data_IF_704445819418
#
_entry.id   IF_704445819418
#
_cell.length_a   1.000
_cell.length_b   1.000
_cell.length_c   1.000
_cell.angle_alpha   90.00
_cell.angle_beta   90.00
_cell.angle_gamma   90.00
#
_symmetry.space_group_name_H-M   'P 1'
#
loop_
_entity.id
_entity.type
_entity.pdbx_description
1 polymer ?
#
# COMPACT_ATOMS: atom_id res chain seq x y z
N UNK A 1 5.48 -4.51 -7.74
CA UNK A 1 4.38 -4.51 -8.74
C UNK A 1 4.98 -4.42 -10.31
N UNK A 2 5.05 -5.94 -11.16
CA UNK A 2 5.55 -6.10 -12.61
C UNK A 2 4.43 -5.29 -13.59
N UNK A 3 4.69 -4.45 -14.21
CA UNK A 3 4.03 -4.06 -14.97
C UNK A 3 3.28 -5.40 -16.61
N UNK A 4 1.97 -5.63 -16.50
CA UNK A 4 1.94 -6.36 -17.24
C UNK A 4 2.61 -6.53 -18.83
N UNK A 5 3.19 -7.20 -18.97
CA UNK A 5 3.88 -7.58 -20.54
C UNK A 5 3.32 -7.55 -21.60
N UNK A 6 1.55 -7.31 -21.53
CA UNK A 6 0.69 -7.16 -22.51
C UNK A 6 0.55 -5.22 -22.60
N UNK A 7 0.96 -4.44 -22.33
CA UNK A 7 0.60 -3.43 -22.49
C UNK A 7 1.50 -2.42 -23.67
N UNK A 8 0.91 -1.92 -24.63
CA UNK A 8 1.55 -0.89 -25.62
C UNK A 8 2.47 -0.15 -24.96
N UNK A 9 3.84 -0.70 -25.36
CA UNK A 9 5.18 0.47 -25.07
C UNK A 9 5.64 1.21 -26.09
N UNK A 10 5.18 1.37 -26.97
CA UNK A 10 5.30 2.51 -28.21
C UNK A 10 5.62 3.56 -27.62
N UNK A 11 6.48 4.77 -27.78
CA UNK A 11 7.05 5.77 -27.47
C UNK A 11 6.18 6.87 -28.06
N UNK A 12 5.47 7.97 -27.48
CA UNK A 12 4.37 8.67 -28.08
C UNK A 12 3.75 9.18 -27.11
N UNK A 13 2.25 9.91 -27.59
CA UNK A 13 1.14 10.62 -26.45
C UNK A 13 0.07 10.08 -27.62
N UNK A 14 -1.13 9.46 -26.69
CA UNK A 14 -2.52 9.47 -27.10
C UNK A 14 -3.00 10.45 -26.25
N UNK A 15 -4.18 10.94 -26.42
CA UNK A 15 -5.37 11.09 -25.83
C UNK A 15 -6.16 10.12 -26.05
N UNK A 16 -6.66 9.93 -24.77
CA UNK A 16 -7.75 8.54 -24.34
C UNK A 16 -9.37 9.47 -24.65
N UNK A 17 -9.51 10.12 -23.78
CA UNK A 17 -10.79 11.41 -23.79
C UNK A 17 -10.25 12.82 -23.97
N UNK A 18 -10.98 12.91 -24.78
CA UNK A 18 -10.55 14.75 -24.81
C UNK A 18 -11.42 15.78 -23.66
N UNK A 19 -12.17 15.12 -22.98
CA UNK A 19 -13.21 15.60 -21.68
C UNK A 19 -13.94 14.17 -20.93
N UNK A 20 -14.09 14.27 -19.77
CA UNK A 20 -15.39 13.44 -19.37
C UNK A 20 -16.23 14.34 -19.10
N UNK A 21 -17.28 14.39 -19.79
CA UNK A 21 -18.29 14.36 -19.76
C UNK A 21 -19.08 14.26 -19.27
N UNK A 22 -19.92 14.48 -17.70
CA UNK A 22 -21.09 14.46 -17.07
C UNK A 22 -22.09 13.60 -17.80
N UNK A 23 -22.85 12.59 -18.37
CA UNK A 23 -24.28 12.55 -18.41
C UNK A 23 -25.39 13.62 -17.75
N UNK A 24 -26.51 14.23 -18.79
CA UNK A 24 -27.25 14.68 -18.52
C UNK A 24 -27.91 14.50 -17.09
N UNK A 25 -28.23 13.41 -17.21
CA UNK A 25 -28.68 12.64 -15.93
C UNK A 25 -27.81 12.62 -14.26
N UNK A 26 -26.36 13.19 -14.27
CA UNK A 26 -25.72 13.54 -13.35
C UNK A 26 -25.82 14.44 -12.63
N UNK A 27 -25.62 14.11 -11.55
CA UNK A 27 -25.87 15.18 -10.36
C UNK A 27 -24.57 15.67 -10.07
N UNK A 28 -23.55 14.73 -9.79
CA UNK A 28 -22.65 15.26 -9.54
C UNK A 28 -21.25 14.06 -9.93
N UNK A 29 -19.99 14.11 -10.03
CA UNK A 29 -19.12 13.65 -10.69
C UNK A 29 -18.24 13.00 -9.56
N UNK A 30 -17.47 12.30 -9.22
CA UNK A 30 -16.35 12.06 -8.21
C UNK A 30 -14.90 12.65 -9.14
N UNK A 31 -13.94 12.84 -8.49
CA UNK A 31 -12.54 12.82 -8.66
C UNK A 31 -11.97 11.56 -9.18
N UNK A 32 -11.41 11.81 -10.84
CA UNK A 32 -11.58 10.38 -11.35
C UNK A 32 -10.30 9.57 -11.27
N UNK A 33 -10.23 8.13 -11.47
CA UNK A 33 -9.08 7.42 -11.40
C UNK A 33 -8.64 6.84 -12.68
N UNK A 34 -7.24 6.68 -13.06
CA UNK A 34 -6.62 6.15 -14.19
C UNK A 34 -6.37 4.95 -13.90
N UNK A 35 -6.83 3.69 -14.80
CA UNK A 35 -6.25 2.84 -15.06
C UNK A 35 -4.66 2.32 -15.14
N UNK A 36 -4.27 1.05 -14.82
CA UNK A 36 -2.78 1.39 -14.60
C UNK A 36 -2.21 0.91 -15.85
N UNK A 37 -2.44 0.61 -16.82
CA UNK A 37 -2.19 0.49 -18.57
C UNK A 37 -2.48 2.17 -19.16
N UNK A 38 -3.02 2.67 -18.23
CA UNK A 38 -3.75 4.52 -19.01
C UNK A 38 -4.37 4.23 -19.87
N UNK A 39 -5.61 2.99 -20.36
CA UNK A 39 -6.40 3.09 -21.64
C UNK A 39 -7.62 3.59 -20.69
N UNK A 40 -7.93 3.71 -19.24
CA UNK A 40 -9.29 3.93 -18.82
C UNK A 40 -9.29 5.13 -18.20
N UNK A 41 -9.97 6.30 -18.05
CA UNK A 41 -10.48 6.78 -16.62
C UNK A 41 -11.36 6.76 -16.52
N UNK A 42 -12.04 6.33 -15.22
CA UNK A 42 -13.16 6.21 -14.27
C UNK A 42 -13.44 6.97 -13.54
N UNK A 43 -14.96 7.23 -13.22
CA UNK A 43 -15.35 8.29 -11.58
C UNK A 43 -16.86 7.49 -11.76
N UNK A 44 -17.05 7.67 -10.02
CA UNK A 44 -18.38 7.65 -9.70
C UNK A 44 -19.19 8.89 -10.10
N UNK A 45 -20.52 8.51 -10.30
CA UNK A 45 -21.45 9.70 -10.64
C UNK A 45 -22.69 9.63 -9.35
N UNK A 46 -23.12 10.35 -8.94
CA UNK A 46 -24.14 10.68 -8.60
C UNK A 46 -25.18 10.75 -9.36
N UNK A 47 -26.41 10.49 -9.15
CA UNK A 47 -27.21 10.17 -10.55
C UNK A 47 -28.64 11.57 -9.69
N UNK A 48 -29.42 12.17 -11.01
CA UNK A 48 -30.38 13.40 -10.40
C UNK A 48 -31.58 12.50 -9.99
N UNK A 49 -31.87 11.24 -10.18
CA UNK A 49 -33.20 10.67 -9.87
C UNK A 49 -32.53 10.08 -8.26
N UNK A 50 -31.69 10.03 -7.64
CA UNK A 50 -30.81 9.19 -6.84
C UNK A 50 -30.05 7.51 -7.21
N UNK A 51 -29.49 7.26 -6.58
CA UNK A 51 -28.75 6.40 -7.13
C UNK A 51 -27.24 6.79 -7.39
N UNK A 52 -26.13 5.96 -7.76
CA UNK A 52 -24.88 6.28 -8.30
C UNK A 52 -24.62 4.86 -9.77
N UNK A 53 -23.43 5.55 -10.54
CA UNK A 53 -23.02 4.43 -11.63
C UNK A 53 -21.35 4.95 -11.30
N UNK A 54 -20.92 4.08 -12.24
CA UNK A 54 -19.61 4.74 -12.57
C UNK A 54 -19.57 4.61 -13.95
N UNK A 55 -18.95 5.52 -14.03
CA UNK A 55 -18.28 6.20 -15.80
C UNK A 55 -16.99 6.21 -16.14
N UNK A 56 -17.14 4.95 -17.50
CA UNK A 56 -15.46 4.51 -17.68
C UNK A 56 -15.50 5.50 -19.34
N UNK A 57 -14.34 6.07 -19.17
CA UNK A 57 -14.21 6.83 -20.52
C UNK A 57 -15.16 7.50 -21.22
N UNK A 58 -16.27 8.19 -19.79
CA UNK A 58 -17.29 9.07 -20.14
C UNK A 58 -18.77 8.34 -20.53
N UNK A 59 -18.55 6.92 -20.89
CA UNK A 59 -19.84 5.85 -20.95
C UNK A 59 -20.07 5.01 -19.51
N UNK A 60 -21.57 5.04 -18.67
CA UNK A 60 -21.60 5.18 -17.64
C UNK A 60 -22.04 3.14 -17.90
N UNK A 61 -21.54 2.61 -16.40
CA UNK A 61 -22.15 1.63 -16.49
C UNK A 61 -23.49 0.51 -16.67
N UNK A 62 -23.99 -0.26 -17.21
CA UNK A 62 -25.23 -1.02 -17.31
C UNK A 62 -25.85 -0.77 -16.09
N UNK A 63 -25.64 -1.01 -15.07
CA UNK A 63 -26.00 -0.92 -13.90
C UNK A 63 -25.63 0.28 -12.63
N UNK A 64 -26.92 0.12 -11.84
CA UNK A 64 -26.78 1.45 -11.27
C UNK A 64 -27.30 1.13 -9.88
N UNK A 65 -26.45 1.60 -8.83
CA UNK A 65 -26.18 1.05 -7.62
C UNK A 65 -26.93 2.37 -6.42
N UNK A 66 -27.60 2.08 -5.15
CA UNK A 66 -28.70 3.09 -4.40
C UNK A 66 -27.33 4.00 -3.77
N UNK A 67 -26.02 3.27 -3.41
CA UNK A 67 -24.80 4.34 -3.02
C UNK A 67 -23.67 3.32 -4.02
N UNK A 68 -22.57 3.80 -3.60
CA UNK A 68 -21.29 3.91 -4.43
C UNK A 68 -20.10 4.57 -3.64
N UNK A 69 -19.19 4.00 -2.91
CA UNK A 69 -18.09 4.37 -2.90
C UNK A 69 -16.38 3.58 -3.00
N UNK A 70 -15.34 4.14 -2.84
CA UNK A 70 -14.34 3.57 -3.38
C UNK A 70 -13.96 2.69 -4.68
N UNK A 71 -14.47 3.59 -5.65
CA UNK A 71 -13.58 3.28 -7.07
C UNK A 71 -12.46 3.06 -7.10
N UNK A 72 -11.99 2.08 -7.07
CA UNK A 72 -10.13 1.45 -7.90
C UNK A 72 -10.61 0.57 -9.00
N UNK A 73 -9.25 0.33 -9.91
CA UNK A 73 -8.51 -0.03 -10.64
C UNK A 73 -7.70 -1.40 -9.66
N UNK A 74 -7.87 -2.49 -9.68
CA UNK A 74 -7.15 -3.46 -9.82
C UNK A 74 -6.03 -3.86 -11.16
N UNK A 75 -4.38 -4.15 -10.15
CA UNK A 75 -3.49 -3.75 -10.84
C UNK A 75 -3.57 -4.41 -12.69
N UNK A 76 -4.71 -5.57 -12.51
CA UNK A 76 -5.22 -6.28 -14.12
C UNK A 76 -5.98 -5.23 -14.84
N UNK A 77 -6.35 -4.57 -14.12
CA UNK A 77 -7.31 -3.38 -14.82
C UNK A 77 -8.75 -3.47 -14.65
N UNK A 78 -9.69 -4.29 -13.62
CA UNK A 78 -11.07 -5.00 -13.55
C UNK A 78 -10.80 -3.15 -12.30
N UNK A 79 -12.54 -3.03 -13.07
CA UNK A 79 -12.75 -1.35 -11.97
C UNK A 79 -13.86 -1.67 -10.90
N UNK A 80 -13.31 -1.80 -9.56
CA UNK A 80 -13.51 -2.33 -8.92
C UNK A 80 -14.39 -0.83 -7.83
N UNK A 81 -16.15 -1.33 -7.59
CA UNK A 81 -16.57 -0.28 -6.47
C UNK A 81 -17.38 -0.72 -5.05
N UNK A 82 -17.34 -0.57 -3.54
CA UNK A 82 -18.23 -0.89 -3.31
C UNK A 82 -19.59 -0.48 -3.28
N UNK A 83 -20.58 -1.04 -3.69
CA UNK A 83 -21.76 -0.68 -3.84
C UNK A 83 -22.84 -1.37 -2.83
N UNK A 84 -23.94 -0.36 -3.02
CA UNK A 84 -25.17 -0.76 -1.98
C UNK A 84 -26.34 -1.17 -3.33
N UNK A 85 -26.90 -1.98 -2.58
CA UNK A 85 -28.28 -2.44 -3.38
C UNK A 85 -28.86 -3.39 -2.25
N UNK A 86 -30.49 -3.73 -2.22
CA UNK A 86 -31.15 -4.09 -1.83
C UNK A 86 -31.10 -3.45 0.03
N UNK A 87 -30.22 -2.30 0.16
CA UNK A 87 -30.38 -1.78 1.72
C UNK A 87 -28.75 -2.86 1.74
N UNK A 88 -28.40 -3.79 1.12
CA UNK A 88 -27.22 -4.90 1.32
C UNK A 88 -25.71 -4.12 1.04
N UNK A 89 -24.78 -4.45 1.37
CA UNK A 89 -23.24 -3.97 0.51
C UNK A 89 -22.85 -5.18 -0.24
N UNK A 90 -22.40 -4.80 -1.42
CA UNK A 90 -21.41 -6.14 -1.92
C UNK A 90 -20.42 -5.11 -3.04
N UNK A 91 -19.22 -5.89 -3.35
CA UNK A 91 -18.20 -5.39 -4.40
C UNK A 91 -19.01 -5.60 -6.06
N UNK A 92 -19.13 -4.17 -6.68
CA UNK A 92 -18.95 -4.38 -8.01
C UNK A 92 -17.65 -4.83 -8.66
N UNK A 93 -17.64 -5.08 -9.71
CA UNK A 93 -16.57 -5.22 -10.92
C UNK A 93 -16.86 -5.29 -12.31
N UNK A 94 -16.22 -4.04 -12.69
CA UNK A 94 -16.48 -3.97 -14.23
C UNK A 94 -18.31 -3.49 -14.04
N UNK A 95 -18.92 -2.95 -13.26
CA UNK A 95 -20.40 -2.74 -13.16
C UNK A 95 -21.09 -4.10 -13.02
N UNK A 96 -20.52 -5.28 -12.73
CA UNK A 96 -21.53 -6.40 -11.89
C UNK A 96 -21.45 -6.46 -10.67
N UNK A 97 -22.01 -6.66 -9.63
CA UNK A 97 -22.28 -7.22 -8.49
C UNK A 97 -22.12 -8.42 -8.20
N UNK A 98 -21.20 -8.49 -7.30
CA UNK A 98 -20.99 -10.35 -6.56
C UNK A 98 -22.23 -10.51 -6.10
N UNK A 99 -22.72 -11.70 -5.97
CA UNK A 99 -23.53 -12.54 -5.81
C UNK A 99 -23.86 -12.42 -3.89
N UNK A 100 -23.18 -12.28 -3.17
CA UNK A 100 -23.02 -12.45 -2.15
C UNK A 100 -23.15 -11.04 -1.42
N UNK A 101 -24.10 -10.31 -0.81
CA UNK A 101 -24.39 -8.79 -0.06
C UNK A 101 -24.31 -9.29 1.55
N UNK A 102 -23.70 -8.72 2.04
CA UNK A 102 -23.21 -8.16 3.57
C UNK A 102 -23.48 -6.79 4.47
N UNK A 103 -23.88 -6.87 5.55
CA UNK A 103 -24.86 -5.82 6.21
C UNK A 103 -23.59 -4.65 6.35
N UNK A 104 -22.00 -4.54 5.77
CA UNK A 104 -21.34 -3.85 5.35
C UNK A 104 -19.99 -4.58 4.67
N UNK A 105 -19.33 -3.68 3.57
CA UNK A 105 -18.38 -4.25 2.91
C UNK A 105 -17.34 -3.13 2.81
N UNK A 106 -15.96 -3.27 2.85
CA UNK A 106 -15.07 -1.93 3.27
C UNK A 106 -13.74 -2.85 2.92
N UNK A 107 -12.80 -1.89 2.81
CA UNK A 107 -11.08 -1.89 2.24
C UNK A 107 -10.95 -3.12 1.54
N UNK A 108 -11.11 -3.05 -0.13
CA UNK A 108 -11.00 -4.17 -1.30
C UNK A 108 -9.42 -3.92 -1.02
N UNK A 109 -9.15 -5.15 -1.46
CA UNK A 109 -7.18 -5.74 -1.61
C UNK A 109 -7.39 -6.01 -2.72
N UNK A 110 -5.99 -6.34 -3.45
CA UNK A 110 -6.20 -7.01 -4.66
C UNK A 110 -4.40 -7.79 -4.60
N UNK A 111 -4.15 -9.43 -4.83
CA UNK A 111 -3.54 -9.92 -5.31
C UNK A 111 -2.40 -9.23 -5.94
N UNK A 112 -0.94 -8.98 -5.82
CA UNK A 112 0.01 -8.19 -7.02
C UNK A 112 -0.16 -8.81 -8.15
N UNK A 113 -0.51 -9.50 -9.12
CA UNK A 113 -1.02 -9.40 -10.80
C UNK A 113 -2.75 -9.12 -10.77
N UNK A 114 -3.56 -8.90 -9.59
CA UNK A 114 -4.66 -7.89 -9.85
C UNK A 114 -5.63 -9.01 -9.90
N UNK A 115 -5.86 -10.66 -10.09
CA UNK A 115 -6.65 -11.50 -10.49
C UNK A 115 -7.27 -11.94 -9.04
N UNK A 116 -7.09 -11.65 -8.05
CA UNK A 116 -7.86 -12.13 -6.92
C UNK A 116 -8.04 -10.53 -6.37
N UNK A 117 -9.31 -10.96 -5.69
CA UNK A 117 -10.24 -9.50 -4.71
C UNK A 117 -10.38 -9.47 -3.62
N UNK A 118 -9.94 -8.99 -2.51
CA UNK A 118 -10.50 -9.07 -1.21
C UNK A 118 -10.84 -8.06 -0.52
N UNK A 119 -11.75 -8.37 0.52
CA UNK A 119 -12.73 -7.05 0.81
C UNK A 119 -12.86 -7.59 2.38
N UNK A 120 -12.95 -6.61 3.07
CA UNK A 120 -13.29 -6.80 4.43
C UNK A 120 -14.83 -7.03 4.63
N UNK A 121 -15.31 -7.74 5.38
CA UNK A 121 -16.83 -7.81 5.66
C UNK A 121 -17.44 -7.78 7.16
N UNK A 122 -18.48 -6.88 7.33
CA UNK A 122 -19.49 -7.46 8.55
C UNK A 122 -20.81 -8.04 8.10
N UNK A 123 -21.03 -9.19 8.60
CA UNK A 123 -22.37 -9.94 8.62
C UNK A 123 -22.59 -10.44 9.95
N UNK A 124 -23.96 -10.13 10.19
CA UNK A 124 -24.91 -10.80 11.67
C UNK A 124 -24.18 -10.04 12.62
N UNK A 125 -23.19 -9.15 12.12
CA UNK A 125 -22.26 -8.26 13.63
C UNK A 125 -21.08 -8.96 13.71
N UNK A 126 -20.77 -10.16 12.86
CA UNK A 126 -19.74 -10.14 13.42
C UNK A 126 -18.47 -9.93 11.99
N UNK A 127 -17.15 -9.87 11.87
CA UNK A 127 -16.25 -9.40 10.78
C UNK A 127 -15.07 -10.54 10.74
N UNK A 128 -14.98 -10.64 9.10
CA UNK A 128 -14.32 -11.56 8.30
C UNK A 128 -13.56 -10.62 6.95
N UNK A 129 -13.16 -11.75 6.45
CA UNK A 129 -12.69 -11.25 4.49
C UNK A 129 -12.97 -12.10 3.74
N UNK A 130 -14.19 -11.82 2.73
CA UNK A 130 -13.91 -12.04 1.55
C UNK A 130 -12.92 -12.04 0.31
N UNK A 131 -12.89 -12.99 0.00
CA UNK A 131 -11.70 -13.14 -1.50
C UNK A 131 -12.67 -13.79 -2.66
N UNK A 132 -12.96 -12.90 -3.78
CA UNK A 132 -13.85 -13.26 -5.17
C UNK A 132 -15.22 -13.63 -4.77
N UNK A 133 -16.06 -12.63 -3.80
CA UNK A 133 -17.12 -12.67 -3.14
C UNK A 133 -17.48 -13.99 -2.18
N UNK A 134 -16.47 -15.10 -2.14
CA UNK A 134 -16.54 -15.61 -1.12
C UNK A 134 -16.22 -15.23 0.20
N UNK A 135 -16.92 -15.31 1.39
CA UNK A 135 -16.38 -14.83 2.80
C UNK A 135 -15.84 -16.22 3.70
N UNK A 136 -15.35 -15.74 4.22
CA UNK A 136 -14.58 -16.87 5.13
C UNK A 136 -15.34 -17.91 6.15
N UNK A 137 -15.17 -19.06 6.37
CA UNK A 137 -15.93 -19.76 6.81
C UNK A 137 -16.89 -18.98 8.64
N UNK A 138 -15.61 -18.55 8.46
CA UNK A 138 -15.38 -18.37 10.51
C UNK A 138 -15.19 -16.85 10.32
N UNK A 139 -16.26 -16.06 10.62
CA UNK A 139 -16.13 -15.11 11.44
C UNK A 139 -16.26 -14.46 12.75
N UNK A 140 -15.62 -13.44 13.01
CA UNK A 140 -15.34 -12.79 14.47
C UNK A 140 -15.92 -12.03 15.15
N UNK A 141 -15.83 -11.33 16.78
CA UNK A 141 -16.43 -10.29 16.88
C UNK A 141 -15.66 -8.89 16.66
N UNK A 142 -14.47 -9.33 15.77
CA UNK A 142 -13.68 -7.66 15.35
C UNK A 142 -13.05 -8.83 14.94
N UNK A 143 -12.73 -8.37 13.28
CA UNK A 143 -11.29 -8.23 12.36
C UNK A 143 -10.90 -7.39 11.72
N UNK A 144 -9.95 -6.68 11.96
CA UNK A 144 -9.16 -5.35 11.32
C UNK A 144 -7.70 -5.96 10.96
N UNK A 145 -6.94 -4.84 10.29
CA UNK A 145 -6.25 -4.90 9.82
C UNK A 145 -5.31 -6.10 8.58
N UNK A 146 -6.71 -5.89 7.69
CA UNK A 146 -6.79 -7.22 6.89
C UNK A 146 -5.22 -7.39 5.53
N UNK A 147 -5.04 -8.35 5.39
CA UNK A 147 -3.64 -8.64 4.45
C UNK A 147 -3.82 -9.51 3.47
N UNK A 148 -3.68 -9.65 2.07
CA UNK A 148 -4.06 -10.64 1.01
C UNK A 148 -1.98 -11.05 0.77
N UNK A 149 -2.28 -12.49 0.79
CA UNK A 149 -0.64 -12.82 0.02
C UNK A 149 -1.03 -12.13 -1.65
N UNK A 150 0.79 -12.36 -1.81
CA UNK A 150 0.66 -11.78 -2.98
C UNK A 150 0.30 -12.36 -4.35
N UNK A 151 -0.21 -13.97 -4.17
CA UNK A 151 -0.76 -14.44 -5.11
C UNK A 151 -2.23 -14.88 -4.99
N UNK A 152 -2.92 -13.97 -4.17
CA UNK A 152 -4.17 -13.83 -3.87
C UNK A 152 -4.74 -15.28 -2.89
N UNK A 153 -3.94 -16.54 -2.96
CA UNK A 153 -4.61 -17.87 -2.74
C UNK A 153 -4.93 -17.49 -0.86
N UNK A 154 -4.31 -16.74 0.06
CA UNK A 154 -4.24 -16.52 1.40
C UNK A 154 -4.95 -15.03 1.49
N UNK A 155 -5.68 -15.38 2.52
CA UNK A 155 -6.03 -13.60 3.11
C UNK A 155 -5.92 -13.90 4.78
N UNK A 156 -5.43 -12.80 5.55
CA UNK A 156 -5.01 -12.69 6.95
C UNK A 156 -5.49 -11.22 7.39
N UNK A 157 -6.30 -11.37 8.90
CA UNK A 157 -6.17 -10.21 9.67
C UNK A 157 -6.27 -10.53 11.24
N UNK A 158 -5.81 -9.59 11.53
CA UNK A 158 -5.99 -9.36 13.50
C UNK A 158 -6.86 -10.01 13.71
N UNK A 159 -7.93 -10.34 14.73
CA UNK A 159 -9.14 -11.12 14.79
C UNK A 159 -9.10 -10.72 16.54
N UNK A 160 -10.68 -10.55 16.72
CA UNK A 160 -10.90 -10.99 18.40
C UNK A 160 -11.15 -12.31 18.69
N UNK A 161 -10.16 -13.38 19.71
CA UNK A 161 -10.58 -14.54 19.78
C UNK A 161 -11.45 -14.58 20.81
N UNK A 162 -11.53 -14.03 21.58
CA UNK A 162 -12.47 -14.03 23.19
C UNK A 162 -13.23 -13.12 23.20
N UNK A 163 -14.64 -12.69 24.13
CA UNK A 163 -15.19 -11.78 23.76
C UNK A 163 -14.95 -11.34 25.73
N UNK A 164 -14.57 -9.99 25.68
CA UNK A 164 -14.72 -8.93 27.08
C UNK A 164 -15.57 -8.83 27.60
N UNK A 165 -15.76 -8.80 28.58
CA UNK A 165 -16.96 -8.30 29.76
C UNK A 165 -16.55 -7.16 30.08
N UNK A 166 -17.16 -5.93 30.34
CA UNK A 166 -17.01 -4.85 31.12
C UNK A 166 -15.93 -4.71 32.26
N UNK A 167 -15.04 -4.17 31.91
CA UNK A 167 -13.64 -4.05 32.99
C UNK A 167 -13.26 -5.65 33.52
N UNK A 168 -13.16 -6.51 32.16
CA UNK A 168 -12.58 -7.68 32.98
C UNK A 168 -11.08 -7.18 32.60
N UNK A 169 -10.07 -7.08 33.08
CA UNK A 169 -8.80 -6.84 33.78
C UNK A 169 -8.28 -7.95 33.47
N UNK A 170 -8.54 -9.38 33.81
CA UNK A 170 -7.66 -10.23 33.88
C UNK A 170 -8.44 -11.21 32.18
N UNK A 171 -9.11 -11.25 32.04
CA UNK A 171 -9.47 -11.63 30.42
C UNK A 171 -8.96 -11.19 29.53
N UNK A 172 -8.29 -9.48 29.57
CA UNK A 172 -7.53 -8.79 29.13
C UNK A 172 -6.43 -9.40 29.03
N UNK A 173 -5.86 -9.16 30.31
CA UNK A 173 -4.47 -9.80 30.40
C UNK A 173 -4.02 -10.99 30.18
N UNK A 174 -4.76 -11.62 30.31
CA UNK A 174 -4.57 -12.98 29.40
C UNK A 174 -4.45 -13.18 27.90
N UNK A 175 -4.67 -11.77 27.14
CA UNK A 175 -4.80 -12.04 25.90
C UNK A 175 -5.41 -12.30 25.02
N UNK A 176 -6.52 -11.72 24.24
CA UNK A 176 -7.83 -11.53 23.13
C UNK A 176 -7.99 -11.91 22.01
N UNK A 177 -6.46 -11.32 21.27
CA UNK A 177 -6.51 -10.97 19.83
C UNK A 177 -5.15 -12.19 19.42
N UNK A 178 -5.62 -12.30 18.38
CA UNK A 178 -4.43 -13.35 17.66
C UNK A 178 -4.95 -12.41 16.04
N UNK A 179 -4.24 -13.67 15.37
CA UNK A 179 -4.37 -13.32 13.55
C UNK A 179 -5.40 -14.57 13.41
N UNK A 180 -6.05 -14.62 12.38
CA UNK A 180 -6.49 -15.70 11.29
C UNK A 180 -6.12 -15.43 10.17
N UNK A 181 -5.82 -16.71 9.26
CA UNK A 181 -5.71 -16.89 8.31
C UNK A 181 -6.86 -17.44 7.53
N UNK A 182 -7.11 -17.23 6.20
CA UNK A 182 -8.04 -18.02 6.06
C UNK A 182 -9.65 -18.21 6.83
N UNK A 183 -9.75 -17.22 7.80
CA UNK A 183 -10.56 -17.65 8.36
C UNK A 183 -10.62 -18.44 9.92
N UNK A 184 -9.23 -19.27 9.90
CA UNK A 184 -8.70 -19.84 10.91
C UNK A 184 -7.94 -19.26 11.78
N UNK A 185 -8.28 -19.25 13.66
CA UNK A 185 -7.38 -18.63 13.77
C UNK A 185 -6.32 -19.12 14.47
N UNK A 186 -4.94 -18.78 14.53
CA UNK A 186 -3.93 -18.97 15.45
C UNK A 186 -4.46 -19.69 16.86
N UNK A 187 -3.20 -21.10 17.55
CA UNK A 187 -3.69 -20.96 18.59
C UNK A 187 -3.21 -20.43 19.53
N UNK A 188 -2.29 -19.43 19.75
CA UNK A 188 -1.57 -18.40 20.53
C UNK A 188 -2.89 -17.38 20.50
N UNK A 189 -2.74 -16.39 21.39
CA UNK A 189 -3.47 -15.13 21.62
C UNK A 189 -2.75 -14.30 22.40
N UNK A 190 -2.39 -13.15 22.28
CA UNK A 190 -1.92 -11.65 23.13
C UNK A 190 -2.69 -10.99 23.55
N UNK A 191 -2.24 -9.88 23.91
CA UNK A 191 -2.80 -8.44 24.49
C UNK A 191 -3.33 -8.03 23.61
N UNK A 192 -2.53 -7.43 22.60
CA UNK A 192 -2.68 -7.01 20.95
C UNK A 192 -1.68 -7.83 19.94
N UNK A 193 -2.13 -7.31 18.76
CA UNK A 193 -1.60 -7.70 17.44
C UNK A 193 -1.69 -6.69 16.31
N UNK A 194 -0.85 -6.66 15.83
CA UNK A 194 -0.56 -5.40 14.84
C UNK A 194 -0.16 -6.08 13.49
N UNK A 195 -0.71 -5.40 11.89
CA UNK A 195 0.42 -5.54 11.03
C UNK A 195 1.00 -6.70 10.69
N UNK A 196 -0.43 -8.06 10.21
CA UNK A 196 -0.01 -9.05 9.62
C UNK A 196 0.45 -9.10 8.29
N UNK A 197 1.61 -9.66 8.25
CA UNK A 197 2.14 -9.66 6.81
C UNK A 197 2.42 -10.91 6.27
N UNK A 198 2.07 -11.22 4.80
CA UNK A 198 2.83 -12.46 4.46
C UNK A 198 3.98 -12.61 3.86
N UNK A 199 4.65 -13.80 4.13
CA UNK A 199 5.97 -14.19 3.62
C UNK A 199 5.51 -14.45 2.11
N UNK A 200 6.61 -14.14 1.40
CA UNK A 200 6.64 -13.70 -0.77
C UNK A 200 5.85 -15.10 -0.91
N UNK A 201 5.98 -16.01 -0.28
CA UNK A 201 5.38 -17.37 -0.75
C UNK A 201 3.43 -17.66 -0.57
N UNK A 202 2.95 -16.72 0.42
CA UNK A 202 2.12 -16.21 0.55
C UNK A 202 1.41 -17.36 2.26
N UNK A 203 2.74 -18.33 2.64
CA UNK A 203 2.43 -19.54 3.47
C UNK A 203 2.81 -18.96 4.82
N UNK A 204 3.74 -17.90 4.95
CA UNK A 204 3.74 -17.55 6.48
C UNK A 204 3.51 -16.48 6.87
N UNK A 205 2.59 -16.39 8.05
CA UNK A 205 2.30 -14.91 8.89
C UNK A 205 3.23 -14.23 9.52
N UNK A 206 3.46 -13.12 9.91
CA UNK A 206 4.52 -12.64 10.89
C UNK A 206 3.34 -11.50 11.42
N UNK A 207 4.04 -11.95 12.50
CA UNK A 207 2.82 -9.74 13.46
C UNK A 207 3.76 -9.55 14.49
N UNK A 208 3.52 -8.09 14.38
CA UNK A 208 3.92 -7.63 15.92
C UNK A 208 2.88 -8.08 16.91
N UNK A 209 3.33 -8.48 18.18
CA UNK A 209 2.02 -8.86 19.11
C UNK A 209 3.12 -8.07 20.37
N UNK A 210 1.65 -7.99 21.17
CA UNK A 210 2.27 -7.29 22.58
C UNK A 210 1.91 -8.54 23.42
N UNK A 211 2.87 -9.08 24.08
CA UNK A 211 2.70 -9.84 24.86
C UNK A 211 2.53 -9.88 26.75
N UNK A 212 2.59 -8.88 26.76
CA UNK A 212 2.66 -8.64 28.60
C UNK A 212 2.09 -6.60 28.26
N UNK A 213 1.63 -6.28 29.56
CA UNK A 213 1.73 -4.91 29.67
C UNK A 213 2.82 -3.88 28.95
N UNK A 214 4.14 -4.39 28.81
CA UNK A 214 4.97 -3.88 29.03
C UNK A 214 5.97 -4.25 27.56
N UNK A 215 5.70 -5.22 27.50
CA UNK A 215 6.39 -6.57 26.44
C UNK A 215 5.94 -6.42 25.10
N UNK A 216 6.89 -6.37 24.23
CA UNK A 216 6.44 -6.90 22.53
C UNK A 216 7.20 -7.55 22.24
N UNK A 217 6.70 -8.54 21.23
CA UNK A 217 7.57 -9.32 20.28
C UNK A 217 7.18 -9.73 18.65
N UNK A 218 7.68 -10.27 17.90
CA UNK A 218 7.22 -11.10 16.65
C UNK A 218 6.58 -12.21 16.63
N UNK A 219 5.62 -12.53 16.30
CA UNK A 219 4.69 -13.62 16.05
C UNK A 219 4.63 -14.25 14.79
N UNK A 220 5.23 -15.67 14.51
CA UNK A 220 5.47 -15.54 12.94
C UNK A 220 4.35 -17.37 13.41
N UNK A 221 3.23 -17.54 12.35
CA UNK A 221 2.22 -18.58 12.53
C UNK A 221 2.24 -19.10 13.90
N UNK A 222 1.59 -18.12 14.44
CA UNK A 222 1.30 -18.17 16.16
C UNK A 222 2.55 -18.34 17.22
N UNK A 223 3.67 -18.46 16.71
CA UNK A 223 4.45 -18.64 17.66
C UNK A 223 5.58 -17.45 17.81
N UNK A 224 6.15 -16.82 18.70
CA UNK A 224 6.49 -15.39 19.31
C UNK A 224 7.78 -16.05 19.32
N UNK A 225 8.98 -15.04 19.25
CA UNK A 225 10.18 -14.97 19.24
C UNK A 225 10.80 -15.32 20.65
N UNK A 226 11.76 -15.80 21.30
CA UNK A 226 12.38 -15.86 22.31
C UNK A 226 12.09 -15.08 23.07
N UNK A 227 12.80 -14.18 22.58
CA UNK A 227 13.08 -12.38 23.31
C UNK A 227 11.99 -11.64 23.32
N UNK A 228 11.86 -11.05 24.63
CA UNK A 228 10.85 -9.70 24.57
C UNK A 228 11.43 -8.70 24.41
N UNK A 229 10.92 -7.64 23.52
CA UNK A 229 11.93 -6.38 23.68
C UNK A 229 10.40 -5.26 24.33
N UNK A 230 11.08 -3.84 24.90
CA UNK A 230 10.90 -2.79 25.53
C UNK A 230 9.90 -2.17 24.03
N UNK A 231 10.13 -2.53 22.83
CA UNK A 231 8.77 -2.21 21.88
C UNK A 231 9.42 -2.69 20.14
N UNK A 232 8.47 -3.39 19.33
CA UNK A 232 8.73 -3.36 18.10
C UNK A 232 7.72 -3.06 16.88
N UNK A 233 8.40 -2.80 15.87
CA UNK A 233 7.33 -2.52 15.06
C UNK A 233 7.33 -3.48 13.50
N UNK A 234 6.80 -3.18 12.55
CA UNK A 234 6.10 -4.22 11.73
C UNK A 234 7.33 -4.99 11.22
N UNK A 235 6.66 -6.11 11.23
CA UNK A 235 8.17 -7.07 10.51
C UNK A 235 7.55 -7.35 8.89
N UNK A 236 8.94 -7.69 8.44
CA UNK A 236 8.92 -7.90 7.10
C UNK A 236 10.11 -9.60 6.88
N UNK A 237 9.29 -9.83 6.17
CA UNK A 237 9.80 -11.08 5.32
C UNK A 237 11.19 -10.68 4.19
N UNK A 238 12.22 -11.48 4.54
CA UNK A 238 13.17 -11.13 3.51
C UNK A 238 12.83 -11.70 2.42
N UNK A 239 13.48 -11.19 1.16
CA UNK A 239 12.34 -12.22 0.39
C UNK A 239 13.14 -13.36 -0.11
N UNK A 240 14.52 -13.32 0.17
CA UNK A 240 15.55 -14.59 -0.48
C UNK A 240 15.58 -15.51 0.52
N UNK A 241 15.79 -15.38 1.76
CA UNK A 241 15.69 -16.00 2.99
C UNK A 241 14.62 -16.72 3.35
N UNK A 242 13.48 -16.15 3.76
CA UNK A 242 12.06 -16.20 4.42
C UNK A 242 12.62 -15.56 5.55
N UNK A 243 13.20 -15.33 6.20
CA UNK A 243 13.80 -14.95 7.35
C UNK A 243 13.32 -13.55 7.94
N UNK A 244 12.54 -13.40 9.22
CA UNK A 244 12.09 -12.27 9.47
C UNK A 244 12.45 -11.23 9.88
N UNK A 245 12.71 -9.89 9.30
CA UNK A 245 13.52 -8.80 10.10
C UNK A 245 12.32 -7.72 10.79
N UNK A 246 12.32 -7.16 11.61
CA UNK A 246 11.60 -6.35 12.43
C UNK A 246 12.75 -5.06 13.25
N UNK A 247 12.13 -4.33 13.04
CA UNK A 247 12.55 -2.98 14.57
C UNK A 247 12.41 -3.39 15.82
N UNK A 248 13.35 -3.41 16.53
CA UNK A 248 13.47 -3.53 17.71
C UNK A 248 14.18 -2.49 18.60
N UNK A 249 13.29 -2.24 20.06
CA UNK A 249 13.96 -1.73 21.14
C UNK A 249 14.52 -2.50 22.46
N UNK A 250 15.77 -2.44 22.48
CA UNK A 250 16.58 -2.93 23.48
C UNK A 250 16.85 -1.78 24.23
N UNK A 251 17.10 -1.94 25.85
CA UNK A 251 17.14 -0.52 26.46
C UNK A 251 17.21 1.04 25.97
N UNK A 252 15.99 1.22 25.33
CA UNK A 252 15.85 2.31 25.22
C UNK A 252 16.02 2.99 23.90
N UNK A 253 16.90 1.95 22.64
CA UNK A 253 17.55 2.15 22.03
C UNK A 253 17.17 1.03 20.79
N UNK A 254 16.99 1.81 19.39
CA UNK A 254 16.90 0.96 18.24
C UNK A 254 17.41 0.78 18.00
N UNK A 255 17.12 -0.91 17.02
CA UNK A 255 17.79 -1.77 15.94
C UNK A 255 17.21 -2.48 15.29
N UNK A 256 17.46 -3.45 14.20
CA UNK A 256 16.84 -4.29 13.69
C UNK A 256 17.55 -5.40 14.17
N UNK A 257 16.52 -6.67 14.69
CA UNK A 257 16.96 -7.82 14.85
C UNK A 257 16.01 -8.74 13.13
N UNK A 258 16.77 -9.94 12.75
CA UNK A 258 15.98 -11.17 12.15
C UNK A 258 16.15 -12.44 12.92
N UNK A 259 14.73 -12.98 12.55
CA UNK A 259 14.38 -14.61 13.63
C UNK A 259 15.56 -14.37 14.69
N UNK A 260 14.76 -13.00 15.52
CA UNK A 260 15.21 -12.81 16.79
C UNK A 260 16.57 -12.52 17.19
N UNK A 261 17.30 -12.71 16.11
CA UNK A 261 18.74 -12.29 16.59
C UNK A 261 18.78 -10.42 16.19
N UNK A 262 19.93 -9.78 17.12
CA UNK A 262 20.10 -8.30 16.43
C UNK A 262 21.31 -8.55 15.59
N UNK A 263 20.60 -8.23 14.50
CA UNK A 263 21.56 -7.65 13.20
C UNK A 263 21.88 -5.96 12.86
N UNK A 264 21.15 -5.08 13.61
CA UNK A 264 21.74 -3.72 13.46
C UNK A 264 21.38 -3.46 15.28
N UNK A 265 22.78 -3.05 15.66
CA UNK A 265 22.75 -2.83 17.04
C UNK A 265 22.21 -1.49 17.20
N UNK A 266 21.13 -1.62 18.82
CA UNK A 266 20.40 -0.86 19.02
C UNK A 266 21.32 0.53 19.49
N UNK A 267 21.24 1.38 18.36
CA UNK A 267 21.87 2.81 18.81
C UNK A 267 21.17 3.84 17.75
N UNK A 268 19.94 3.33 17.39
CA UNK A 268 18.98 5.29 17.22
C UNK A 268 17.76 5.17 18.10
N UNK A 269 17.86 6.73 18.19
CA UNK A 269 16.50 7.18 18.80
C UNK A 269 15.44 6.53 18.19
N UNK A 270 15.17 6.73 16.86
CA UNK A 270 13.76 5.81 16.34
C UNK A 270 14.43 4.52 15.32
N UNK A 271 13.65 3.58 14.63
CA UNK A 271 13.77 3.12 13.45
C UNK A 271 12.58 2.28 13.41
N UNK A 272 11.98 2.42 11.77
CA UNK A 272 11.04 1.85 11.34
C UNK A 272 10.84 1.51 9.82
N UNK A 273 9.78 1.38 9.40
CA UNK A 273 9.95 1.37 7.82
C UNK A 273 10.79 0.69 6.85
N UNK A 274 11.35 -0.31 7.04
CA UNK A 274 12.61 -1.30 7.03
C UNK A 274 11.94 -2.08 5.34
N UNK A 275 12.95 -1.68 4.55
CA UNK A 275 13.04 -2.19 3.40
C UNK A 275 13.99 -3.16 2.79
N UNK A 276 13.84 -4.50 2.09
CA UNK A 276 14.69 -5.16 2.00
C UNK A 276 14.92 -5.55 0.50
N UNK A 277 16.10 -5.56 -0.39
CA UNK A 277 16.34 -5.54 -1.58
C UNK A 277 15.67 -6.97 -2.14
N UNK A 278 15.51 -7.35 -2.67
CA UNK A 278 14.82 -8.45 -3.46
C UNK A 278 15.53 -10.07 -3.72
N UNK A 279 17.05 -9.75 -3.50
CA UNK A 279 18.26 -10.43 -3.31
C UNK A 279 18.63 -10.78 -1.75
N UNK A 280 17.76 -10.24 -0.59
CA UNK A 280 18.03 -10.22 0.57
C UNK A 280 19.00 -9.75 1.16
N UNK A 281 20.11 -9.13 0.50
CA UNK A 281 21.31 -8.80 0.99
C UNK A 281 21.70 -7.18 1.62
N UNK A 282 20.79 -6.61 0.70
CA UNK A 282 20.70 -4.86 1.45
C UNK A 282 18.75 -4.65 1.81
N UNK A 283 19.13 -4.17 3.44
CA UNK A 283 18.50 -3.65 4.08
C UNK A 283 18.56 -2.01 4.22
N UNK A 284 17.20 -1.30 3.65
CA UNK A 284 17.28 0.05 4.54
C UNK A 284 16.44 0.09 5.29
N UNK A 285 15.96 1.00 6.03
CA UNK A 285 15.32 1.75 7.12
C UNK A 285 15.28 3.32 7.88
N UNK A 286 14.50 3.78 7.99
CA UNK A 286 14.58 5.46 8.44
C UNK A 286 15.00 4.96 9.73
N UNK A 287 15.95 5.87 10.37
CA UNK A 287 16.69 6.01 11.86
C UNK A 287 16.49 7.75 11.94
N UNK A 288 15.95 7.61 13.22
CA UNK A 288 16.86 8.86 14.03
C UNK A 288 18.07 8.48 14.55
N UNK A 289 19.33 9.45 14.14
CA UNK A 289 20.36 9.09 14.93
C UNK A 289 20.15 9.66 16.51
N UNK A 290 19.09 11.00 16.22
CA UNK A 290 19.03 11.86 17.77
C UNK A 290 17.17 12.04 17.31
N UNK A 291 17.18 12.08 18.51
CA UNK A 291 15.52 12.44 18.65
C UNK A 291 15.10 13.86 17.59
N UNK A 292 13.77 13.59 16.90
CA UNK A 292 13.77 14.75 16.13
C UNK A 292 14.32 15.06 15.06
N UNK A 293 15.08 14.12 14.81
CA UNK A 293 16.55 14.36 13.45
C UNK A 293 16.31 12.88 12.26
N UNK A 294 15.62 12.96 11.57
CA UNK A 294 15.87 11.09 10.93
C UNK A 294 16.61 11.33 9.18
N UNK A 295 16.82 10.28 9.21
CA UNK A 295 17.87 10.21 8.14
C UNK A 295 17.27 8.77 7.40
N UNK A 296 17.97 7.86 6.53
CA UNK A 296 17.95 6.70 6.07
C UNK A 296 19.38 5.73 6.15
N UNK A 297 19.55 4.48 6.90
CA UNK A 297 20.31 4.00 7.32
C UNK A 297 20.37 2.76 5.86
N UNK A 298 21.66 2.53 5.69
CA UNK A 298 21.12 1.39 4.61
C UNK A 298 22.75 0.38 5.32
N UNK A 299 22.05 -0.76 5.57
CA UNK A 299 22.95 -1.76 6.34
C UNK A 299 23.45 -1.48 7.64
N UNK A 300 22.86 -0.73 8.72
CA UNK A 300 23.03 -0.05 9.46
C UNK A 300 24.06 1.09 9.63
N UNK A 301 24.28 1.61 8.21
CA UNK A 301 24.79 3.04 8.02
C UNK A 301 24.05 3.85 7.73
N UNK A 302 23.92 4.83 8.47
CA UNK A 302 22.95 6.27 8.62
C UNK A 302 23.54 7.12 7.55
N UNK A 303 22.60 7.52 6.80
CA UNK A 303 23.28 8.51 5.29
C UNK A 303 23.64 9.76 6.39
N UNK A 304 24.60 10.73 5.94
CA UNK A 304 25.34 11.82 6.44
C UNK A 304 24.12 13.09 5.79
N UNK A 305 23.12 13.15 5.81
CA UNK A 305 21.74 13.96 5.52
C UNK A 305 20.63 13.58 6.35
N UNK A 306 20.20 14.17 7.15
CA UNK A 306 19.21 14.59 8.09
C UNK A 306 18.60 15.73 7.93
N UNK A 307 17.07 15.43 7.96
CA UNK A 307 16.00 16.25 7.75
C UNK A 307 14.79 15.80 9.44
N UNK A 308 14.16 16.80 9.73
CA UNK A 308 12.96 17.04 10.69
C UNK A 308 11.87 15.44 10.20
N UNK A 309 11.91 15.66 8.84
CA UNK A 309 10.73 14.18 8.42
C UNK A 309 11.53 13.70 7.42
N UNK A 310 11.55 12.49 7.30
CA UNK A 310 12.09 11.46 6.28
C UNK A 310 10.75 10.14 5.82
N UNK A 311 10.65 9.86 4.62
CA UNK A 311 9.24 9.05 4.76
C UNK A 311 9.37 8.76 3.39
N UNK A 312 8.69 7.22 2.55
CA UNK A 312 8.27 7.01 1.20
C UNK A 312 9.47 6.13 0.90
N UNK A 313 10.19 5.50 1.72
CA UNK A 313 11.62 4.66 1.60
C UNK A 313 11.36 3.93 0.94
N UNK A 314 12.13 3.35 -0.56
CA UNK A 314 11.95 2.35 -1.25
C UNK A 314 13.69 1.94 -1.42
N UNK A 315 13.88 0.68 -1.47
CA UNK A 315 14.90 0.35 -2.10
C UNK A 315 14.74 -0.58 -3.74
N UNK A 316 15.97 -0.35 -4.49
CA UNK A 316 16.09 -1.30 -5.55
C UNK A 316 16.35 -2.69 -5.74
N UNK A 317 15.89 -3.63 -6.60
CA UNK A 317 15.44 -5.46 -6.40
C UNK A 317 16.90 -5.88 -6.14
N UNK A 318 18.40 -5.43 -6.28
CA UNK A 318 19.27 -5.64 -5.63
C UNK A 318 19.97 -4.88 -4.79
N UNK A 319 19.56 -3.86 -4.37
CA UNK A 319 19.52 -2.96 -3.47
C UNK A 319 20.41 -1.81 -3.89
N UNK A 320 20.84 -1.78 -5.28
CA UNK A 320 21.84 -0.77 -6.08
C UNK A 320 21.19 0.98 -6.14
N UNK A 321 19.89 0.89 -6.08
CA UNK A 321 19.65 2.27 -5.26
C UNK A 321 18.43 2.40 -4.12
N UNK A 322 18.63 3.02 -3.52
CA UNK A 322 17.69 3.55 -2.57
C UNK A 322 17.21 5.45 -2.16
N UNK A 323 16.11 5.43 -2.31
CA UNK A 323 15.05 6.72 -1.97
C UNK A 323 14.27 6.31 -1.65
N UNK A 324 14.23 7.69 -0.56
CA UNK A 324 13.14 8.40 0.36
C UNK A 324 12.74 10.05 -0.06
N UNK A 325 11.54 10.43 0.51
CA UNK A 325 11.39 11.99 0.70
C UNK A 325 11.68 12.23 1.92
N UNK A 326 12.16 13.37 1.92
CA UNK A 326 12.32 14.22 3.04
C UNK A 326 11.77 15.62 3.28
N UNK A 327 10.87 16.05 4.11
CA UNK A 327 10.51 17.38 4.50
C UNK A 327 11.49 18.07 5.59
N UNK A 328 11.95 19.44 4.99
CA UNK A 328 12.16 20.37 5.80
C UNK A 328 11.37 21.69 6.83
N UNK A 329 10.56 21.63 6.12
CA UNK A 329 9.50 23.06 7.08
C UNK A 329 8.06 22.56 6.71
N UNK A 330 7.50 21.43 6.10
CA UNK A 330 5.81 21.49 6.22
C UNK A 330 5.86 21.59 4.51
N UNK A 331 6.80 22.27 3.97
CA UNK A 331 6.22 22.77 2.39
C UNK A 331 7.71 22.85 1.38
N UNK A 332 8.56 22.02 2.05
CA UNK A 332 9.99 22.01 0.81
C UNK A 332 10.29 20.34 1.20
N UNK A 333 9.54 19.93 0.35
CA UNK A 333 9.75 18.44 -0.21
C UNK A 333 10.73 18.57 -1.03
N UNK A 334 11.68 17.10 -0.40
CA UNK A 334 13.14 17.07 -1.21
C UNK A 334 13.29 15.74 -1.61
N UNK A 335 14.09 15.22 -2.48
CA UNK A 335 13.90 13.43 -2.84
C UNK A 335 15.52 13.30 -2.53
N UNK A 336 15.51 12.73 -1.97
CA UNK A 336 17.19 11.62 -1.64
C UNK A 336 17.26 10.32 -2.04
N UNK A 337 18.32 10.55 -2.72
CA UNK A 337 19.01 9.03 -3.56
C UNK A 337 20.15 8.79 -2.96
N UNK A 338 20.23 7.78 -2.58
CA UNK A 338 21.89 7.40 -2.05
C UNK A 338 22.45 8.26 -1.66
N UNK A 339 21.88 8.69 -0.68
CA UNK A 339 22.46 9.75 0.75
C UNK A 339 22.42 11.50 0.01
N UNK A 340 22.25 11.42 -1.27
CA UNK A 340 22.14 13.32 -1.74
C UNK A 340 20.60 13.33 -1.79
N UNK A 341 20.50 14.56 -2.01
CA UNK A 341 19.62 15.72 -2.52
C UNK A 341 19.83 15.59 -4.20
N UNK A 342 18.22 15.20 -4.73
CA UNK A 342 18.15 15.88 -6.28
C UNK A 342 17.65 17.46 -6.17
N UNK A 343 18.52 18.32 -7.17
CA UNK A 343 18.05 19.36 -7.37
C UNK A 343 16.56 19.73 -6.94
N UNK A 344 16.19 21.07 -6.86
CA UNK A 344 14.70 21.40 -6.31
C UNK A 344 14.30 21.31 -4.65
N UNK A 345 13.04 21.23 -4.84
CA UNK A 345 11.61 21.19 -3.49
C UNK A 345 10.69 21.90 -4.41
N UNK A 346 10.16 21.37 -3.61
CA UNK A 346 8.44 20.70 -4.05
C UNK A 346 7.27 20.99 -3.09
N UNK A 347 6.38 21.44 -3.25
CA UNK A 347 5.25 22.08 -2.43
C UNK A 347 4.63 20.42 -1.93
N UNK A 348 4.89 19.47 -2.64
CA UNK A 348 4.42 18.24 -2.90
C UNK A 348 5.62 17.27 -3.69
N UNK A 349 5.29 15.95 -2.73
CA UNK A 349 5.93 14.90 -3.40
C UNK A 349 5.46 13.64 -3.19
N UNK A 350 5.35 12.45 -3.91
CA UNK A 350 4.92 11.00 -3.63
C UNK A 350 5.70 10.07 -3.66
N UNK A 351 5.85 9.30 -3.57
CA UNK A 351 6.44 7.54 -3.09
C UNK A 351 7.79 7.79 -4.49
N UNK A 352 8.86 7.67 -4.09
CA UNK A 352 9.71 7.55 -5.90
C UNK A 352 9.27 5.68 -6.28
N UNK A 353 9.47 5.38 -7.36
CA UNK A 353 8.97 4.31 -8.44
C UNK A 353 10.70 4.23 -9.07
N UNK A 354 11.08 2.81 -8.90
CA UNK A 354 12.39 2.31 -8.95
C UNK A 354 11.77 1.69 -10.54
N UNK A 355 12.59 1.85 -11.39
CA UNK A 355 12.67 0.71 -12.21
C UNK A 355 13.00 -0.78 -11.75
N UNK A 356 12.97 -1.70 -12.92
CA UNK A 356 12.76 -2.98 -12.47
C UNK A 356 14.03 -3.31 -12.67
N UNK A 357 15.15 -2.72 -13.35
CA UNK A 357 16.23 -2.62 -13.92
C UNK A 357 16.89 -2.56 -12.58
N UNK A 358 16.53 -1.30 -11.63
CA UNK A 358 17.43 -0.67 -10.75
C UNK A 358 18.21 0.73 -11.30
N UNK A 359 17.85 1.27 -12.64
CA UNK A 359 18.74 1.96 -13.65
C UNK A 359 18.08 3.50 -13.18
N UNK A 360 16.79 3.49 -13.07
CA UNK A 360 16.10 4.45 -12.88
C UNK A 360 15.07 4.69 -12.09
N UNK A 361 14.79 6.14 -11.50
CA UNK A 361 14.01 6.45 -10.01
C UNK A 361 13.31 7.76 -10.82
N UNK A 362 11.44 7.46 -10.75
CA UNK A 362 10.98 8.84 -11.04
C UNK A 362 10.25 8.76 -9.80
N UNK A 363 9.80 10.04 -9.55
CA UNK A 363 9.07 10.75 -8.16
C UNK A 363 8.36 12.07 -8.95
N UNK A 364 6.81 11.46 -8.76
CA UNK A 364 5.76 12.65 -8.80
C UNK A 364 5.82 13.77 -7.73
N UNK A 365 5.53 15.10 -8.72
CA UNK A 365 5.65 16.02 -7.89
C UNK A 365 4.70 17.64 -7.89
N UNK A 366 4.44 18.03 -6.86
CA UNK A 366 3.67 19.76 -7.23
C UNK A 366 4.44 20.92 -7.16
N UNK A 367 4.23 21.90 -7.87
CA UNK A 367 4.87 22.91 -7.24
C UNK A 367 3.86 24.13 -7.76
N UNK A 368 3.35 24.80 -7.19
CA UNK A 368 2.37 25.86 -7.52
C UNK A 368 0.82 25.72 -7.98
N UNK A 369 0.90 23.94 -7.43
CA UNK A 369 -0.47 23.45 -8.47
C UNK A 369 -0.37 22.78 -9.69
N UNK A 370 0.70 22.93 -9.92
CA UNK A 370 1.19 22.03 -10.81
C UNK A 370 1.79 20.47 -10.87
N UNK A 371 1.31 19.74 -11.41
CA UNK A 371 2.21 18.28 -11.10
C UNK A 371 3.28 17.91 -12.43
N UNK A 372 3.97 17.25 -11.95
CA UNK A 372 5.01 16.62 -12.93
C UNK A 372 5.67 15.20 -12.25
N UNK A 373 6.88 15.13 -13.19
CA UNK A 373 7.76 14.55 -12.59
C UNK A 373 9.18 14.42 -12.22
N UNK A 374 10.20 14.12 -11.57
CA UNK A 374 10.84 13.85 -11.29
C UNK A 374 12.07 12.60 -12.09
N UNK A 375 12.82 12.51 -13.07
CA UNK A 375 12.65 11.12 -13.67
C UNK A 375 14.54 11.37 -13.55
N UNK A 376 15.34 10.99 -12.16
CA UNK A 376 16.97 10.54 -12.47
C UNK A 376 17.19 11.73 -11.98
N UNK A 377 17.00 12.82 -11.14
CA UNK A 377 17.39 13.81 -11.08
C UNK A 377 17.36 15.40 -12.02
N UNK A 378 16.04 14.89 -12.93
CA UNK A 378 16.06 16.08 -14.32
C UNK A 378 14.23 16.20 -14.13
N UNK A 379 13.80 17.25 -13.97
CA UNK A 379 12.44 17.85 -14.19
C UNK A 379 11.66 17.58 -15.44
N UNK A 380 11.07 16.64 -15.92
CA UNK A 380 9.61 16.23 -17.07
C UNK A 380 9.86 17.49 -17.86
N UNK A 381 9.63 17.70 -18.94
CA UNK A 381 9.70 18.57 -19.92
C UNK A 381 8.16 19.47 -19.38
N UNK A 382 7.37 18.83 -18.98
CA UNK A 382 5.80 19.31 -19.14
C UNK A 382 5.29 19.11 -17.77
N UNK A 383 4.45 19.77 -17.28
CA UNK A 383 3.67 20.01 -16.01
C UNK A 383 2.13 19.60 -16.58
N UNK A 384 1.00 19.28 -15.95
CA UNK A 384 -0.27 18.89 -16.11
C UNK A 384 -1.01 19.12 -14.53
N UNK A 385 -2.52 19.28 -14.74
CA UNK A 385 -3.30 19.45 -13.74
C UNK A 385 -3.49 18.13 -13.04
N UNK A 386 -2.99 17.36 -13.19
CA UNK A 386 -2.59 15.87 -12.37
C UNK A 386 -2.19 15.15 -13.18
N UNK A 387 -1.18 14.18 -12.08
CA UNK A 387 -0.60 12.90 -12.59
C UNK A 387 -0.98 12.02 -11.76
N UNK A 388 -0.69 11.06 -12.24
CA UNK A 388 -0.99 9.34 -11.37
C UNK A 388 1.02 8.88 -11.13
N UNK A 389 0.71 7.83 -10.44
CA UNK A 389 2.69 7.44 -10.12
C UNK A 389 2.91 7.00 -11.61
N UNK A 390 4.09 7.42 -11.94
CA UNK A 390 4.56 6.89 -13.06
C UNK A 390 4.90 5.19 -13.24
N UNK A 391 4.75 4.51 -14.10
CA UNK A 391 5.17 3.41 -14.50
C UNK A 391 6.27 2.99 -15.23
N UNK A 392 7.12 2.13 -14.36
CA UNK A 392 8.41 1.56 -15.95
C UNK A 392 8.30 0.51 -16.36
N UNK A 393 8.46 0.48 -17.98
CA UNK A 393 8.27 -0.78 -18.58
C UNK A 393 9.16 -1.94 -17.89
N UNK A 394 8.80 -3.53 -18.57
CA UNK A 394 9.17 -4.22 -17.33
C UNK A 394 11.01 -4.00 -17.58
N UNK A 395 11.66 -3.68 -19.18
CA UNK A 395 12.87 -3.41 -19.43
C UNK A 395 13.48 -2.45 -18.84
N UNK A 396 12.98 -1.19 -18.05
CA UNK A 396 12.94 -0.20 -17.55
C UNK A 396 13.40 1.12 -18.00
N UNK A 397 13.47 0.84 -19.72
CA UNK A 397 13.74 1.49 -21.08
C UNK A 397 12.92 2.67 -21.06
N UNK A 398 11.74 2.59 -20.90
CA UNK A 398 10.27 3.22 -21.00
C UNK A 398 9.37 3.45 -19.71
N UNK A 399 8.72 4.89 -20.09
CA UNK A 399 7.90 4.98 -18.58
C UNK A 399 6.74 5.76 -19.31
N UNK A 400 5.70 4.83 -18.30
CA UNK A 400 4.08 5.25 -18.85
C UNK A 400 3.60 6.22 -17.84
N UNK A 401 3.39 7.78 -18.51
CA UNK A 401 2.52 8.71 -17.80
C UNK A 401 1.19 8.83 -17.94
N UNK A 402 0.77 8.98 -17.32
CA UNK A 402 -1.38 9.25 -17.00
C UNK A 402 -1.23 10.33 -16.39
N UNK A 403 -2.03 10.98 -16.86
CA UNK A 403 -1.83 12.44 -16.98
C UNK A 403 -3.29 13.35 -17.21
N UNK A 404 -4.28 13.98 -16.31
CA UNK A 404 -5.01 14.97 -16.94
C UNK A 404 -4.15 16.53 -17.30
N UNK A 405 -4.67 16.81 -18.34
CA UNK A 405 -4.09 17.97 -18.91
C UNK A 405 -5.11 18.92 -19.04
N UNK A 406 -6.03 19.89 -18.50
CA UNK A 406 -7.01 20.51 -18.65
C UNK A 406 -8.37 19.47 -18.06
N UNK A 407 -9.10 19.05 -18.97
CA UNK A 407 -9.80 18.23 -19.23
C UNK A 407 -9.48 16.83 -20.08
N UNK A 408 -8.65 16.80 -20.71
CA UNK A 408 -8.03 15.94 -21.38
C UNK A 408 -7.40 14.81 -20.55
N UNK A 409 -7.31 13.70 -21.03
CA UNK A 409 -6.97 11.99 -20.39
C UNK A 409 -5.70 11.87 -21.19
N UNK A 410 -4.47 11.88 -20.97
CA UNK A 410 -3.42 11.79 -21.99
C UNK A 410 -2.77 10.13 -21.01
N UNK A 411 -2.41 9.54 -22.33
CA UNK A 411 -1.11 8.58 -22.14
C UNK A 411 -0.43 8.66 -22.62
N UNK A 412 0.90 8.49 -22.29
CA UNK A 412 2.33 9.11 -22.54
C UNK A 412 3.23 7.92 -22.53
N UNK A 413 3.92 7.48 -23.13
CA UNK A 413 5.05 6.48 -23.44
C UNK A 413 6.17 7.43 -23.70
N UNK A 414 7.38 7.34 -22.65
CA UNK A 414 8.70 8.14 -22.86
C UNK A 414 9.80 7.81 -22.63
N UNK A 415 10.37 7.92 -23.26
CA UNK A 415 11.78 6.71 -23.19
C UNK A 415 12.80 7.61 -21.79
N UNK A 416 13.31 6.88 -21.06
CA UNK A 416 13.32 7.37 -19.70
C UNK A 416 15.34 8.42 -20.33
N UNK A 417 15.78 8.11 -21.12
CA UNK A 417 17.09 8.45 -21.54
C UNK A 417 17.00 9.98 -21.76
N UNK A 418 15.21 10.28 -22.58
CA UNK A 418 14.87 11.11 -23.51
C UNK A 418 14.70 12.15 -22.41
N UNK A 419 13.53 12.10 -21.15
CA UNK A 419 13.08 12.46 -20.27
C UNK A 419 13.80 13.60 -19.65
#
# INVERSE_FOLDING_TARGET
MHPPTLWNWEPGQRVILSSMKAPEASAWVEEPYASPDGESLAALTTLTEGGCTALVNGEPWENTFEKGWHLRFSPDGRLTAVVQQDGMWTLAVDGEAWEESYDYLWGTQFSTEGDVIAACIQNGGEYGLCLEGTPWETLFENANQPTLSADGQSSAAVVQLASLKPADLDGFAAGVFGVAVDGQAWDANFLNVWTPTFDPAGKRVAAQVRTTLYDYSIAVDGQKWANDYGCVWEPRFNPASGSVVAPVRVAGAWGLAQDDQIIWEPKFAQCWQQVISQDGKNIAAIVAPQFGTFTVAVNGKPWGITLPVVTDLVIGRQGEVVAALGNTDNRDWRIMVDGKFWDGSWDMAWQPVISANGGHVAVKVEKAGRQTLVVNGRVYPREFTKVWEPTFSPDGTKMLIRALDKDAFLRIVAEVGRA
#
